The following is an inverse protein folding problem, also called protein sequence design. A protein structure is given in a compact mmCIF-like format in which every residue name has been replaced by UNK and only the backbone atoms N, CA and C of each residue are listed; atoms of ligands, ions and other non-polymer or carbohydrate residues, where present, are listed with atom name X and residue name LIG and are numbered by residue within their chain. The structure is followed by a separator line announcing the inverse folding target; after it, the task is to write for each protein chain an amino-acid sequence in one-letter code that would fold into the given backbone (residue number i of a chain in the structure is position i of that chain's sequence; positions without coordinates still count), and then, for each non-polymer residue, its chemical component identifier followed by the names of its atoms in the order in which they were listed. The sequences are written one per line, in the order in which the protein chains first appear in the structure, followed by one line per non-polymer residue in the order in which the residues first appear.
data_IF_920232822667
#
_entry.id   IF_920232822667
#
_cell.length_a   1.000
_cell.length_b   1.000
_cell.length_c   1.000
_cell.angle_alpha   90.00
_cell.angle_beta   90.00
_cell.angle_gamma   90.00
#
_symmetry.space_group_name_H-M   'P 1'
#
loop_
_entity.id
_entity.type
_entity.pdbx_description
1 polymer ?
#
# COMPACT_ATOMS: atom_id res chain seq x y z
N UNK A 1 -44.83 -71.50 -0.27
CA UNK A 1 -44.14 -70.14 0.48
C UNK A 1 -45.32 -68.49 -0.27
N UNK A 2 -45.12 -68.78 -1.59
CA UNK A 2 -45.42 -67.24 -2.31
C UNK A 2 -46.73 -66.91 -1.60
N UNK A 3 -47.46 -67.89 -1.25
CA UNK A 3 -49.12 -67.34 -0.98
C UNK A 3 -49.28 -66.78 0.73
N UNK A 4 -48.17 -67.36 1.35
CA UNK A 4 -47.99 -66.94 2.75
C UNK A 4 -47.37 -65.04 2.66
N UNK A 5 -46.58 -65.29 2.04
CA UNK A 5 -46.06 -64.13 1.51
C UNK A 5 -47.12 -62.88 1.28
N UNK A 6 -47.77 -62.95 0.34
CA UNK A 6 -48.93 -62.33 -0.16
C UNK A 6 -50.01 -62.22 0.45
N UNK A 7 -50.00 -63.42 1.86
CA UNK A 7 -51.48 -62.66 2.76
C UNK A 7 -50.66 -61.97 3.36
N UNK A 8 -49.30 -62.17 4.01
CA UNK A 8 -48.84 -61.36 4.92
C UNK A 8 -48.54 -59.73 4.09
N UNK A 9 -48.45 -59.39 2.95
CA UNK A 9 -48.70 -57.77 2.37
C UNK A 9 -49.52 -57.63 2.42
N UNK A 10 -50.94 -58.44 2.20
CA UNK A 10 -52.38 -57.67 1.91
C UNK A 10 -53.14 -57.18 3.45
N UNK A 11 -52.68 -58.18 3.84
CA UNK A 11 -53.34 -58.19 5.17
C UNK A 11 -53.05 -57.03 6.66
N UNK A 12 -53.76 -55.68 6.64
CA UNK A 12 -53.71 -54.87 6.72
C UNK A 12 -52.97 -54.20 6.36
N UNK A 13 -53.13 -54.02 4.98
CA UNK A 13 -52.51 -52.78 4.06
C UNK A 13 -53.01 -51.43 5.01
N UNK A 14 -53.68 -50.69 5.11
CA UNK A 14 -54.07 -49.39 5.74
C UNK A 14 -53.35 -49.35 6.31
N UNK A 15 -53.22 -50.07 7.40
CA UNK A 15 -52.13 -50.28 8.93
C UNK A 15 -50.76 -49.70 8.41
N UNK A 16 -50.54 -50.57 7.74
CA UNK A 16 -48.98 -50.60 6.82
C UNK A 16 -48.69 -49.36 5.99
N UNK A 17 -49.70 -48.70 5.30
CA UNK A 17 -49.45 -47.67 5.00
C UNK A 17 -49.40 -46.46 5.89
N UNK A 18 -50.39 -46.38 6.56
CA UNK A 18 -50.07 -45.21 8.15
C UNK A 18 -48.98 -45.22 8.57
N UNK A 19 -48.52 -46.77 8.96
CA UNK A 19 -46.95 -46.65 9.36
C UNK A 19 -45.66 -46.50 8.57
N UNK A 20 -46.04 -46.74 7.59
CA UNK A 20 -45.70 -45.59 6.45
C UNK A 20 -45.19 -44.19 6.24
N UNK A 21 -46.32 -43.63 6.18
CA UNK A 21 -46.54 -42.07 6.28
C UNK A 21 -46.17 -41.86 7.63
N UNK A 22 -46.89 -42.75 8.88
CA UNK A 22 -46.12 -41.76 10.01
C UNK A 22 -44.27 -41.84 10.01
N UNK A 23 -43.96 -43.22 9.78
CA UNK A 23 -42.14 -42.82 9.31
C UNK A 23 -41.49 -41.77 8.06
N UNK A 24 -42.75 -41.89 7.14
CA UNK A 24 -41.91 -40.62 6.42
C UNK A 24 -42.21 -39.31 6.60
N UNK A 25 -43.28 -38.98 7.41
CA UNK A 25 -43.57 -37.82 8.08
C UNK A 25 -42.23 -37.57 9.66
N UNK A 26 -42.04 -38.50 9.99
CA UNK A 26 -41.10 -38.57 11.73
C UNK A 26 -39.78 -38.50 10.87
N UNK A 27 -39.36 -38.87 9.46
CA UNK A 27 -37.92 -38.78 8.87
C UNK A 27 -38.05 -37.62 8.36
N UNK A 28 -38.87 -36.81 7.93
CA UNK A 28 -38.94 -35.41 7.05
C UNK A 28 -38.52 -34.91 8.21
N UNK A 29 -39.38 -34.68 9.34
CA UNK A 29 -39.03 -33.68 10.70
C UNK A 29 -37.73 -34.12 11.73
N UNK A 30 -37.39 -35.00 11.27
CA UNK A 30 -35.93 -35.59 11.99
C UNK A 30 -34.83 -35.10 10.89
N UNK A 31 -34.83 -34.86 9.72
CA UNK A 31 -33.49 -34.57 8.73
C UNK A 31 -33.66 -32.94 9.44
N UNK A 32 -32.03 -33.00 10.44
CA UNK A 32 -31.89 -31.60 10.69
C UNK A 32 -31.01 -30.66 9.54
N UNK A 33 -32.32 -29.35 9.28
CA UNK A 33 -31.62 -28.36 8.95
C UNK A 33 -30.32 -28.29 8.98
N UNK A 34 -29.83 -28.20 10.19
CA UNK A 34 -28.61 -27.99 10.86
C UNK A 34 -27.42 -28.28 9.81
N UNK A 35 -27.19 -29.50 9.11
CA UNK A 35 -25.94 -30.24 8.60
C UNK A 35 -25.82 -29.48 7.25
N UNK A 36 -26.12 -28.28 6.61
CA UNK A 36 -25.64 -28.22 5.13
C UNK A 36 -24.49 -26.66 5.53
N UNK A 37 -23.41 -27.35 5.99
CA UNK A 37 -22.27 -26.57 7.03
C UNK A 37 -21.71 -26.42 4.99
N UNK A 38 -21.01 -25.46 4.98
CA UNK A 38 -19.69 -26.06 3.93
C UNK A 38 -18.52 -24.85 4.00
N UNK A 39 -17.57 -25.18 3.76
CA UNK A 39 -16.38 -24.84 3.57
C UNK A 39 -16.71 -23.45 2.55
N UNK A 40 -15.69 -22.29 3.06
CA UNK A 40 -15.62 -21.04 1.72
C UNK A 40 -14.21 -20.81 2.18
N UNK A 41 -13.36 -20.45 1.19
CA UNK A 41 -11.82 -19.92 1.61
C UNK A 41 -11.95 -18.19 0.95
N UNK A 42 -11.60 -17.63 1.67
CA UNK A 42 -11.76 -16.16 1.21
C UNK A 42 -9.89 -15.54 1.39
N UNK A 43 -9.13 -15.01 -0.05
CA UNK A 43 -7.94 -14.28 0.43
C UNK A 43 -8.30 -12.46 0.33
N UNK A 44 -8.28 -12.16 1.89
CA UNK A 44 -8.06 -11.40 2.45
C UNK A 44 -6.64 -10.66 2.87
N UNK A 45 -6.72 -8.98 2.65
CA UNK A 45 -5.63 -8.26 3.12
C UNK A 45 -5.74 -8.43 4.52
N UNK A 46 -4.45 -8.62 5.25
CA UNK A 46 -3.52 -8.15 6.82
C UNK A 46 -3.82 -7.02 6.86
N UNK A 47 -4.21 -6.22 7.57
CA UNK A 47 -4.09 -4.85 7.88
C UNK A 47 -3.43 -4.81 9.12
N UNK A 48 -1.97 -3.82 9.27
CA UNK A 48 -1.02 -3.80 9.93
C UNK A 48 -1.52 -2.45 11.21
N UNK A 49 -1.42 -2.13 12.30
CA UNK A 49 -1.74 -1.76 12.95
C UNK A 49 -0.97 -1.37 14.31
N UNK A 50 -0.80 -0.10 14.90
CA UNK A 50 -0.46 -0.03 15.95
C UNK A 50 1.19 0.13 15.65
N UNK A 51 1.74 0.60 14.80
CA UNK A 51 3.61 0.49 14.31
C UNK A 51 4.15 1.46 15.10
N UNK A 52 5.04 1.09 15.91
CA UNK A 52 5.23 1.96 16.81
C UNK A 52 6.18 3.65 16.17
N UNK A 53 5.94 4.30 16.98
CA UNK A 53 6.37 5.96 16.34
C UNK A 53 7.65 5.80 15.89
N UNK A 54 8.54 5.46 16.36
CA UNK A 54 9.75 5.51 16.09
C UNK A 54 10.42 4.13 14.63
N UNK A 55 9.50 3.77 14.09
CA UNK A 55 9.53 2.32 13.44
C UNK A 55 8.69 3.14 12.28
N UNK A 56 8.92 2.41 11.11
CA UNK A 56 8.20 2.02 9.73
C UNK A 56 8.25 0.81 8.77
N UNK A 57 7.64 0.60 8.12
CA UNK A 57 7.84 -0.62 6.99
C UNK A 57 9.10 -0.28 6.30
N UNK A 58 10.02 -1.32 6.16
CA UNK A 58 10.91 -1.55 5.09
C UNK A 58 10.28 -1.08 3.78
N UNK A 59 9.24 -2.04 3.44
CA UNK A 59 8.25 -2.18 2.11
C UNK A 59 7.00 -1.70 2.28
N UNK A 60 6.12 -0.94 1.83
CA UNK A 60 4.78 -1.14 1.76
C UNK A 60 3.94 -1.89 1.22
N UNK A 61 4.15 -3.39 1.69
CA UNK A 61 3.61 -4.81 1.12
C UNK A 61 2.24 -5.12 2.26
N UNK A 62 1.28 -4.60 1.28
CA UNK A 62 -0.15 -5.69 2.27
C UNK A 62 0.14 -7.26 2.03
N UNK A 63 0.25 -7.71 3.17
CA UNK A 63 0.18 -9.25 3.11
C UNK A 63 -1.35 -9.93 3.14
N UNK A 64 -1.73 -10.90 2.31
CA UNK A 64 -3.04 -11.47 2.07
C UNK A 64 -2.50 -12.92 2.98
N UNK A 65 -3.73 -13.05 3.65
CA UNK A 65 -3.99 -14.64 4.35
C UNK A 65 -5.40 -14.86 3.34
N UNK A 66 -5.02 -16.57 3.54
CA UNK A 66 -6.21 -17.19 2.84
C UNK A 66 -6.83 -17.85 4.33
N UNK A 67 -8.10 -17.32 4.60
CA UNK A 67 -8.95 -18.02 5.73
C UNK A 67 -10.13 -18.91 4.73
N UNK A 68 -9.99 -20.02 5.41
CA UNK A 68 -11.12 -20.81 5.60
C UNK A 68 -12.21 -21.31 6.35
N UNK A 69 -13.52 -20.53 6.13
CA UNK A 69 -14.24 -20.61 7.37
C UNK A 69 -15.26 -21.74 7.16
N UNK A 70 -15.84 -22.23 7.75
CA UNK A 70 -17.30 -23.21 8.10
C UNK A 70 -18.41 -22.21 8.32
N UNK A 71 -19.17 -22.43 7.77
CA UNK A 71 -20.97 -21.57 7.99
C UNK A 71 -21.44 -22.13 7.58
N UNK A 72 -23.30 -22.03 7.98
CA UNK A 72 -24.42 -22.90 6.93
C UNK A 72 -24.54 -22.29 5.55
N UNK A 73 -25.11 -23.04 4.82
CA UNK A 73 -25.33 -22.52 3.66
C UNK A 73 -25.85 -21.43 3.40
N UNK A 74 -26.80 -21.10 4.31
CA UNK A 74 -27.65 -19.60 4.24
C UNK A 74 -26.68 -18.46 4.09
N UNK A 75 -25.53 -18.51 5.22
CA UNK A 75 -24.56 -17.13 5.20
C UNK A 75 -23.36 -17.12 4.32
N UNK A 76 -23.48 -18.46 3.60
CA UNK A 76 -21.74 -18.32 2.41
C UNK A 76 -21.53 -16.85 1.63
N UNK A 77 -23.54 -16.28 0.90
CA UNK A 77 -23.64 -15.19 0.15
C UNK A 77 -23.03 -13.95 0.51
N UNK A 78 -23.16 -13.74 1.93
CA UNK A 78 -22.93 -13.12 2.81
C UNK A 78 -21.15 -12.73 3.43
N UNK A 79 -20.82 -13.85 3.60
CA UNK A 79 -18.53 -13.92 3.80
C UNK A 79 -18.28 -13.27 2.51
N UNK A 80 -17.62 -12.29 2.14
CA UNK A 80 -17.34 -11.92 1.69
C UNK A 80 -15.67 -10.89 2.12
N UNK A 81 -15.05 -10.59 1.42
CA UNK A 81 -13.71 -10.06 1.74
C UNK A 81 -13.98 -8.74 2.48
N UNK A 82 -15.34 -7.92 2.29
CA UNK A 82 -15.80 -7.12 2.81
C UNK A 82 -16.33 -7.09 4.30
N UNK A 83 -16.67 -8.42 4.37
CA UNK A 83 -17.16 -9.08 6.02
C UNK A 83 -15.89 -9.61 6.69
N UNK A 84 -15.16 -10.03 6.38
CA UNK A 84 -13.94 -10.74 7.11
C UNK A 84 -12.38 -9.61 7.10
N UNK A 85 -12.43 -9.32 8.29
CA UNK A 85 -11.33 -8.31 8.48
C UNK A 85 -10.15 -9.16 9.51
N UNK A 86 -8.73 -9.39 9.21
CA UNK A 86 -7.96 -9.45 9.53
C UNK A 86 -7.06 -7.95 10.56
N UNK A 87 -6.09 -8.13 11.33
CA UNK A 87 -5.79 -7.24 12.09
C UNK A 87 -3.80 -7.76 12.66
N UNK A 88 -3.49 -7.46 12.51
CA UNK A 88 -1.90 -7.78 13.14
C UNK A 88 -1.74 -6.57 14.38
N UNK A 89 -1.53 -6.60 15.06
CA UNK A 89 -1.18 -5.31 16.01
C UNK A 89 0.41 -5.39 16.44
N UNK A 90 1.03 -4.59 15.92
CA UNK A 90 2.58 -4.27 15.96
C UNK A 90 2.66 -3.32 17.20
N UNK A 91 1.97 -3.04 18.09
CA UNK A 91 2.57 -2.05 19.24
C UNK A 91 3.75 -2.71 20.30
N UNK A 92 3.73 -4.20 20.14
CA UNK A 92 5.34 -4.38 21.11
C UNK A 92 6.02 -4.70 19.45
N UNK A 93 6.29 -4.86 18.64
CA UNK A 93 7.21 -5.11 17.65
C UNK A 93 7.91 -4.78 17.38
N UNK A 94 9.52 -5.28 17.24
CA UNK A 94 10.74 -4.70 17.13
C UNK A 94 11.68 -4.87 15.82
N UNK A 95 12.75 -4.13 15.46
CA UNK A 95 13.21 -4.45 14.25
C UNK A 95 14.27 -5.53 14.10
N UNK A 96 14.06 -6.55 14.92
CA UNK A 96 14.76 -8.01 15.02
C UNK A 96 13.92 -9.08 14.68
N UNK A 97 12.73 -8.66 14.98
CA UNK A 97 11.47 -9.03 14.60
C UNK A 97 11.12 -9.27 13.50
N UNK A 98 10.85 -10.37 12.65
CA UNK A 98 10.43 -9.97 11.20
C UNK A 98 9.22 -11.05 10.89
N UNK A 99 9.18 -12.15 11.48
CA UNK A 99 8.15 -13.33 11.64
C UNK A 99 7.32 -13.21 12.39
N UNK A 100 5.91 -12.94 12.50
CA UNK A 100 5.00 -12.80 12.93
C UNK A 100 3.36 -14.13 13.08
N UNK A 101 2.94 -14.20 13.91
CA UNK A 101 2.22 -15.39 14.27
C UNK A 101 1.08 -15.16 13.82
N UNK A 102 0.31 -16.01 12.92
CA UNK A 102 -1.14 -15.51 12.30
C UNK A 102 -1.96 -16.60 13.29
N UNK A 103 -3.12 -15.57 14.23
CA UNK A 103 -3.76 -16.10 14.94
C UNK A 103 -5.13 -16.18 14.89
N UNK A 104 -6.20 -17.07 14.88
CA UNK A 104 -7.41 -16.98 14.70
C UNK A 104 -8.41 -15.77 15.34
N UNK A 105 -8.30 -15.09 16.22
CA UNK A 105 -8.29 -14.44 17.43
C UNK A 105 -8.15 -12.88 16.52
N UNK A 106 -6.84 -13.10 15.88
CA UNK A 106 -6.50 -11.50 14.65
C UNK A 106 -7.77 -11.66 13.30
N UNK A 107 -8.78 -12.37 13.54
CA UNK A 107 -9.58 -12.39 12.12
C UNK A 107 -10.53 -12.08 12.74
N UNK A 108 -11.64 -10.98 12.24
CA UNK A 108 -13.18 -10.63 12.57
C UNK A 108 -13.87 -11.69 11.83
N UNK A 109 -15.09 -12.28 12.03
CA UNK A 109 -15.59 -13.08 10.89
C UNK A 109 -16.90 -12.71 11.55
N UNK A 110 -18.22 -12.58 10.77
CA UNK A 110 -19.68 -12.54 10.99
C UNK A 110 -20.10 -14.04 11.93
N UNK A 111 -21.35 -13.12 12.55
CA UNK A 111 -21.83 -14.06 13.64
C UNK A 111 -22.42 -15.39 13.01
N UNK A 112 -21.95 -16.60 13.39
CA UNK A 112 -22.20 -18.22 13.10
C UNK A 112 -21.45 -18.62 12.22
N UNK A 113 -20.16 -17.79 11.63
CA UNK A 113 -19.62 -18.75 11.19
C UNK A 113 -17.85 -19.13 12.11
N UNK A 114 -17.28 -20.29 11.62
CA UNK A 114 -15.70 -20.91 12.63
C UNK A 114 -15.02 -20.69 11.58
N UNK A 115 -13.65 -20.41 12.05
CA UNK A 115 -12.70 -20.30 11.38
C UNK A 115 -11.83 -22.05 11.22
N UNK A 116 -11.83 -22.32 10.16
CA UNK A 116 -11.27 -23.64 9.86
C UNK A 116 -9.86 -23.60 10.03
N UNK A 117 -9.10 -23.01 9.12
CA UNK A 117 -7.82 -22.95 8.62
C UNK A 117 -7.61 -21.25 8.48
N UNK A 118 -6.12 -21.26 8.78
CA UNK A 118 -5.53 -19.89 8.48
C UNK A 118 -4.32 -19.89 7.67
N UNK A 119 -4.12 -19.30 6.56
CA UNK A 119 -2.80 -19.91 5.58
C UNK A 119 -2.31 -18.41 5.23
N UNK A 120 -0.73 -18.00 5.11
CA UNK A 120 -0.13 -18.72 6.16
C UNK A 120 -0.13 -18.39 7.54
N UNK A 121 0.46 -19.70 8.35
CA UNK A 121 0.28 -19.56 9.73
C UNK A 121 1.59 -18.02 10.75
N UNK A 122 2.50 -17.75 9.29
CA UNK A 122 2.89 -16.76 9.66
C UNK A 122 3.30 -15.47 8.64
N UNK A 123 3.12 -14.54 9.15
CA UNK A 123 3.82 -13.53 7.90
C UNK A 123 5.48 -12.63 8.63
N UNK A 124 6.16 -12.36 7.13
CA UNK A 124 7.05 -11.86 7.32
C UNK A 124 6.72 -10.51 7.53
N UNK A 125 7.13 -9.57 8.38
CA UNK A 125 7.13 -7.88 7.99
C UNK A 125 8.55 -7.52 8.76
N UNK A 126 9.04 -6.75 8.07
CA UNK A 126 10.33 -5.86 8.03
C UNK A 126 9.95 -4.40 8.42
N UNK A 127 10.27 -4.19 9.88
CA UNK A 127 10.56 -2.99 10.36
C UNK A 127 11.77 -2.61 10.72
N UNK A 128 12.25 -0.77 10.22
CA UNK A 128 13.18 -0.31 10.23
C UNK A 128 12.88 0.93 11.27
N UNK A 129 13.54 1.39 11.74
CA UNK A 129 13.83 3.08 12.20
C UNK A 129 13.28 4.12 11.38
N UNK A 130 12.57 5.34 11.76
CA UNK A 130 12.87 6.26 11.03
C UNK A 130 13.46 6.78 11.28
N UNK A 131 14.18 7.74 10.19
CA UNK A 131 15.31 8.44 9.74
C UNK A 131 15.03 9.58 9.55
N UNK A 132 14.64 10.68 10.29
CA UNK A 132 14.93 11.99 10.02
C UNK A 132 16.33 12.38 9.23
N UNK A 133 15.85 13.35 7.93
CA UNK A 133 17.63 14.23 7.51
C UNK A 133 17.13 15.08 7.02
N UNK A 134 18.19 16.64 7.11
CA UNK A 134 17.50 17.57 6.28
C UNK A 134 18.34 17.71 5.18
N UNK A 135 18.14 17.83 4.02
CA UNK A 135 18.45 17.64 2.63
C UNK A 135 18.83 18.90 2.07
N UNK A 136 19.66 18.90 1.12
CA UNK A 136 19.87 20.27 0.17
C UNK A 136 18.88 20.28 -0.83
N UNK A 137 18.35 21.04 -1.46
CA UNK A 137 17.43 21.33 -2.70
C UNK A 137 18.02 21.43 -3.68
N UNK A 138 18.17 20.77 -4.91
CA UNK A 138 18.69 20.97 -5.92
C UNK A 138 17.87 21.43 -7.23
N UNK A 139 17.74 22.47 -7.90
CA UNK A 139 16.71 22.87 -8.84
C UNK A 139 17.04 21.94 -10.35
N UNK A 140 16.74 21.27 -10.77
CA UNK A 140 16.11 20.30 -12.10
C UNK A 140 15.84 21.92 -13.32
N UNK A 141 16.83 21.98 -14.24
CA UNK A 141 16.78 23.21 -15.15
C UNK A 141 16.81 22.60 -16.38
N UNK A 142 15.81 23.06 -17.43
CA UNK A 142 15.77 22.33 -18.68
C UNK A 142 16.16 23.53 -19.61
N UNK A 143 16.72 23.02 -20.90
CA UNK A 143 16.65 24.09 -21.99
C UNK A 143 17.91 25.00 -21.48
N UNK A 144 17.91 25.73 -22.60
CA UNK A 144 18.69 26.67 -22.95
C UNK A 144 18.60 28.28 -22.66
N UNK A 145 18.92 29.32 -22.78
CA UNK A 145 18.69 30.56 -22.88
C UNK A 145 18.82 31.23 -23.66
N UNK A 146 18.19 32.26 -23.63
CA UNK A 146 18.09 32.79 -25.54
C UNK A 146 19.23 33.18 -25.73
N UNK A 147 19.89 33.31 -27.36
CA UNK A 147 21.46 34.00 -27.40
C UNK A 147 21.24 35.57 -27.42
N UNK A 148 22.64 35.36 -26.47
CA UNK A 148 22.88 37.00 -25.58
C UNK A 148 22.73 36.83 -24.06
N UNK A 149 22.02 36.22 -23.25
CA UNK A 149 21.38 35.73 -22.08
C UNK A 149 22.92 35.04 -21.62
N UNK A 150 22.61 35.17 -20.14
CA UNK A 150 23.42 34.02 -19.20
C UNK A 150 22.61 33.74 -17.85
N UNK A 151 22.46 32.82 -17.44
CA UNK A 151 22.23 32.45 -15.85
C UNK A 151 23.51 32.53 -14.87
N UNK A 152 23.01 33.75 -14.20
CA UNK A 152 24.30 34.29 -12.98
C UNK A 152 24.14 33.84 -11.75
N UNK A 153 23.08 32.95 -11.46
CA UNK A 153 22.59 32.35 -10.54
C UNK A 153 21.53 31.91 -10.33
N UNK A 154 21.31 30.59 -9.34
CA UNK A 154 20.10 30.25 -9.11
C UNK A 154 19.88 30.21 -7.27
N UNK A 155 19.14 30.44 -6.78
CA UNK A 155 18.78 30.88 -5.71
C UNK A 155 17.51 29.47 -5.25
N UNK A 156 17.47 28.79 -4.49
CA UNK A 156 15.80 28.23 -3.66
C UNK A 156 15.81 27.78 -2.53
N UNK A 157 14.27 28.58 -2.38
CA UNK A 157 13.78 28.95 -0.76
C UNK A 157 12.93 28.06 -0.60
N UNK A 158 12.74 27.18 0.65
CA UNK A 158 14.22 26.93 1.26
C UNK A 158 15.14 26.02 0.36
N UNK A 159 16.15 26.71 0.79
CA UNK A 159 17.66 25.24 0.13
C UNK A 159 17.78 24.43 0.55
N UNK A 160 16.91 24.08 1.89
CA UNK A 160 16.93 22.68 2.18
C UNK A 160 16.18 22.25 2.89
N UNK A 161 15.18 21.24 2.86
CA UNK A 161 14.09 20.55 3.72
C UNK A 161 14.27 19.30 4.43
N UNK A 162 13.60 18.79 5.45
CA UNK A 162 13.81 17.73 6.06
C UNK A 162 13.11 16.63 5.54
N UNK A 163 13.70 15.60 5.51
CA UNK A 163 12.51 14.35 4.82
C UNK A 163 12.44 13.57 6.18
N UNK A 164 11.67 12.63 6.18
CA UNK A 164 10.94 11.38 7.09
C UNK A 164 11.37 9.81 6.24
N UNK A 165 11.66 9.41 6.80
CA UNK A 165 11.03 7.81 6.11
C UNK A 165 12.11 6.41 7.00
N UNK A 166 12.04 5.26 6.44
CA UNK A 166 12.81 4.27 6.80
C UNK A 166 14.00 4.19 6.30
N UNK A 167 14.71 4.00 7.27
CA UNK A 167 16.82 4.59 7.43
C UNK A 167 17.21 3.70 6.09
N UNK A 168 16.92 2.78 5.44
CA UNK A 168 17.41 2.30 4.20
C UNK A 168 16.88 3.01 3.05
N UNK A 169 15.89 3.54 3.30
CA UNK A 169 15.30 4.23 1.89
C UNK A 169 16.11 5.71 1.61
N UNK A 170 16.60 6.08 3.01
CA UNK A 170 17.30 7.54 2.77
C UNK A 170 18.94 7.03 2.63
N UNK A 171 19.49 7.41 1.57
CA UNK A 171 21.01 7.46 1.13
C UNK A 171 21.55 8.83 1.92
N UNK A 172 22.94 8.44 2.11
CA UNK A 172 23.79 9.03 2.87
C UNK A 172 24.16 10.53 2.10
N UNK A 173 23.90 10.52 0.51
CA UNK A 173 24.47 11.56 -0.19
C UNK A 173 22.87 11.73 -0.95
N UNK A 174 21.91 11.46 -0.27
CA UNK A 174 20.72 11.93 -1.50
C UNK A 174 20.69 13.79 -1.21
N UNK A 175 19.84 13.83 -2.28
CA UNK A 175 19.24 15.70 -2.28
C UNK A 175 17.46 15.53 -2.94
N UNK A 176 17.34 16.83 -2.45
CA UNK A 176 15.75 16.43 -2.72
C UNK A 176 15.78 17.60 -4.47
N UNK A 177 15.17 16.97 -5.49
CA UNK A 177 15.29 17.13 -6.87
C UNK A 177 13.64 18.33 -6.78
N UNK A 178 13.89 19.33 -7.83
CA UNK A 178 12.55 20.09 -8.21
C UNK A 178 12.41 19.70 -9.27
N UNK A 179 10.96 19.82 -9.99
CA UNK A 179 10.28 19.62 -11.27
C UNK A 179 10.58 19.95 -12.06
N UNK A 180 11.11 19.36 -13.45
CA UNK A 180 11.91 20.54 -14.21
C UNK A 180 11.83 21.92 -14.81
N UNK A 181 12.32 23.12 -14.68
CA UNK A 181 12.40 24.11 -14.94
C UNK A 181 12.40 24.56 -16.55
N UNK A 182 11.91 24.93 -17.31
CA UNK A 182 12.55 24.80 -18.56
C UNK A 182 12.67 26.34 -18.39
N UNK A 183 14.10 26.93 -18.60
CA UNK A 183 14.97 28.52 -18.82
C UNK A 183 14.48 28.78 -19.99
N UNK A 184 14.57 28.40 -21.53
CA UNK A 184 14.39 29.15 -22.24
C UNK A 184 13.50 29.74 -22.74
N UNK A 185 12.68 29.94 -22.16
CA UNK A 185 11.51 30.89 -21.64
C UNK A 185 11.65 32.29 -20.85
N UNK A 186 12.58 32.12 -20.36
CA UNK A 186 12.74 33.42 -19.64
C UNK A 186 14.20 34.27 -20.29
N UNK A 187 13.90 35.89 -20.11
CA UNK A 187 14.66 36.71 -20.42
C UNK A 187 15.30 38.14 -19.29
N UNK A 188 14.37 37.75 -17.99
CA UNK A 188 14.78 38.17 -17.26
C UNK A 188 14.64 37.66 -16.05
N UNK A 189 15.51 38.25 -14.31
CA UNK A 189 15.14 37.76 -13.38
C UNK A 189 13.69 37.00 -12.97
N UNK A 190 13.61 35.76 -12.86
CA UNK A 190 12.15 35.54 -12.33
C UNK A 190 12.20 34.08 -11.01
N UNK A 191 11.02 34.29 -10.84
CA UNK A 191 10.87 33.96 -9.33
C UNK A 191 9.69 32.32 -9.97
N UNK A 192 10.19 31.66 -9.41
CA UNK A 192 9.12 30.14 -9.95
C UNK A 192 8.88 29.31 -8.68
N UNK A 193 7.78 29.00 -8.42
CA UNK A 193 7.06 28.00 -7.90
C UNK A 193 7.73 26.68 -8.30
N UNK A 194 8.23 25.94 -7.55
CA UNK A 194 8.54 24.29 -8.06
C UNK A 194 8.00 23.39 -7.28
N UNK A 195 7.54 21.90 -7.11
CA UNK A 195 7.18 21.31 -6.77
C UNK A 195 8.28 20.63 -6.40
N UNK A 196 8.81 19.32 -5.34
CA UNK A 196 9.91 18.95 -4.66
C UNK A 196 9.56 17.07 -5.07
N UNK A 197 10.27 16.64 -5.96
CA UNK A 197 10.53 15.08 -6.09
C UNK A 197 11.58 14.63 -5.22
N UNK A 198 10.93 13.83 -4.79
CA UNK A 198 11.68 13.12 -3.75
C UNK A 198 13.16 11.93 -4.15
N UNK A 199 13.73 11.84 -3.23
CA UNK A 199 14.69 10.37 -3.43
C UNK A 199 14.23 8.70 -3.92
N UNK A 200 12.77 8.77 -2.76
CA UNK A 200 12.05 7.36 -2.80
C UNK A 200 11.25 7.60 -2.61
N UNK A 201 10.12 7.02 -3.51
CA UNK A 201 8.34 7.43 -3.23
C UNK A 201 8.24 7.01 -2.06
N UNK A 202 9.16 5.97 -1.04
CA UNK A 202 8.47 5.81 0.65
C UNK A 202 8.78 6.85 1.89
N UNK A 203 9.93 7.99 1.37
CA UNK A 203 10.36 8.75 2.04
C UNK A 203 8.97 9.81 1.72
N UNK A 204 9.12 10.73 2.79
CA UNK A 204 8.43 11.54 3.41
C UNK A 204 8.47 13.41 3.33
N UNK A 205 8.09 13.95 3.35
CA UNK A 205 8.34 15.55 3.72
C UNK A 205 8.22 15.62 5.18
N UNK A 206 9.03 16.26 6.20
CA UNK A 206 8.33 16.06 7.38
C UNK A 206 7.96 17.81 7.98
N UNK A 207 7.86 18.34 6.69
CA UNK A 207 7.06 19.43 6.80
C UNK A 207 5.68 19.79 5.50
N UNK A 208 4.89 20.58 6.21
CA UNK A 208 3.67 20.89 5.12
C UNK A 208 3.72 21.53 3.65
N UNK A 209 5.07 22.07 3.29
CA UNK A 209 5.54 22.49 2.21
C UNK A 209 6.14 21.90 0.80
N UNK A 210 5.26 21.10 -0.10
CA UNK A 210 6.04 20.26 -1.07
C UNK A 210 6.33 21.24 -2.12
N UNK A 211 6.33 22.30 -2.02
CA UNK A 211 7.06 23.68 -3.36
C UNK A 211 8.12 24.26 -2.68
N UNK A 212 8.73 24.45 -3.23
CA UNK A 212 9.83 25.72 -3.18
C UNK A 212 9.88 26.92 -4.19
N UNK A 213 9.82 27.91 -3.88
CA UNK A 213 10.77 29.06 -5.00
C UNK A 213 11.92 29.27 -5.49
N UNK A 214 11.99 28.96 -6.96
CA UNK A 214 13.46 28.95 -7.70
C UNK A 214 13.44 30.59 -7.84
N UNK A 215 14.58 31.06 -7.63
CA UNK A 215 15.03 32.56 -8.13
C UNK A 215 16.36 32.20 -9.30
N UNK A 216 15.44 32.52 -10.65
CA UNK A 216 16.50 32.60 -11.34
C UNK A 216 17.23 34.00 -11.93
N UNK A 217 18.37 34.29 -11.43
CA UNK A 217 19.41 35.50 -11.67
C UNK A 217 19.78 35.56 -13.14
N UNK A 218 18.92 35.91 -14.29
CA UNK A 218 19.06 35.98 -15.48
C UNK A 218 19.60 37.22 -15.84
N UNK A 219 20.83 37.92 -16.81
CA UNK A 219 21.61 39.14 -17.46
C UNK A 219 21.61 38.95 -18.73
N UNK A 220 21.93 39.64 -19.36
CA UNK A 220 22.41 40.29 -20.70
C UNK A 220 24.20 39.49 -20.61
N UNK A 221 24.08 39.10 -21.21
CA UNK A 221 26.27 38.39 -21.43
C UNK A 221 26.58 39.67 -22.38
N UNK A 222 27.60 40.38 -21.38
CA UNK A 222 28.13 41.45 -22.04
C UNK A 222 29.21 40.45 -22.73
N UNK A 223 29.49 41.05 -24.39
CA UNK A 223 30.34 40.86 -24.91
C UNK A 223 31.97 41.58 -24.72
N UNK A 224 32.70 41.03 -23.91
CA UNK A 224 33.78 41.86 -23.79
C UNK A 224 34.90 42.27 -25.06
N UNK A 225 34.55 43.37 -26.01
CA UNK A 225 35.33 44.02 -27.30
C UNK A 225 36.66 43.73 -26.75
N UNK A 226 37.29 42.91 -27.32
CA UNK A 226 38.45 42.75 -27.65
C UNK A 226 38.94 43.94 -27.43
N UNK A 227 40.22 44.88 -26.76
CA UNK A 227 40.26 46.10 -27.42
C UNK A 227 41.40 45.91 -28.04
N UNK A 228 41.16 46.41 -29.09
CA UNK A 228 42.20 46.73 -30.35
C UNK A 228 43.33 47.34 -30.11
N UNK A 229 44.29 46.65 -30.27
CA UNK A 229 45.47 47.20 -29.46
C UNK A 229 46.04 48.26 -30.59
N UNK A 230 46.39 49.41 -30.56
CA UNK A 230 46.89 50.67 -31.81
C UNK A 230 47.84 50.19 -31.78
N UNK A 231 48.47 49.80 -33.24
CA UNK A 231 49.45 49.64 -34.35
C UNK A 231 50.46 50.47 -34.07
N UNK A 232 51.32 49.91 -32.99
CA UNK A 232 52.93 50.45 -33.13
C UNK A 232 53.15 51.01 -34.63
N UNK A 233 53.62 52.64 -35.23
CA UNK A 233 53.67 52.88 -36.10
C UNK A 233 55.36 52.99 -35.76
N UNK A 234 56.20 52.01 -37.14
CA UNK A 234 56.97 52.36 -37.13
C UNK A 234 57.93 53.86 -37.94
N UNK A 235 58.73 54.50 -36.98
CA UNK A 235 59.50 55.63 -37.92
C UNK A 235 60.99 55.22 -37.75
N UNK A 236 61.23 55.29 -38.92
CA UNK A 236 62.95 55.52 -39.58
C UNK A 236 64.07 55.01 -38.89
#
# INVERSE_FOLDING_TARGET
MIKLLRNIFLRNWGLKLFSFILALLLWLTLIPEEKMYSEKTLVIPLTLNNIPYQMELAEKVQPRINVTLNAPNRLLPQITEATVHAVLDLSSASVEQTAYPINKNMVSIPAGTEIKELYPSQVNIELEYTKEVTLKVEPTLIGELAEGFELKSVQVIPNEVSIRGPESKIPDKAVVKTTPIDISKFMQPTEIEAELILPNPDVRLSGSNTKVSVRLLIQEKVEEQEAEKPGKTADT
#
